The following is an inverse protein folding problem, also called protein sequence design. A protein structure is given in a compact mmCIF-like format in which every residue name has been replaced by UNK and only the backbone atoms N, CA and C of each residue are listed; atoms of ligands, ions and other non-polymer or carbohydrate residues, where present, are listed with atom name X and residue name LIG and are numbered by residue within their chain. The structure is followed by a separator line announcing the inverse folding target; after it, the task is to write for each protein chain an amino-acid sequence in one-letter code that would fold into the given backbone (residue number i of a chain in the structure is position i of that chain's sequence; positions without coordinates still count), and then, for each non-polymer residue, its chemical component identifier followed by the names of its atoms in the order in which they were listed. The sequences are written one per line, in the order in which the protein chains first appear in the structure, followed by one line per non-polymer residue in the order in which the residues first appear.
data_IF_806187283931
#
_entry.id   IF_806187283931
#
_cell.length_a   1.000
_cell.length_b   1.000
_cell.length_c   1.000
_cell.angle_alpha   90.00
_cell.angle_beta   90.00
_cell.angle_gamma   90.00
#
_symmetry.space_group_name_H-M   'P 1'
#
loop_
_entity.id
_entity.type
_entity.pdbx_description
1 polymer ?
#
# COMPACT_ATOMS: atom_id res chain seq x y z
N UNK A 1 6.77 3.32 45.14
CA UNK A 1 5.53 2.65 44.62
C UNK A 1 6.69 3.42 42.95
N UNK A 2 7.36 2.55 42.30
CA UNK A 2 7.92 2.85 41.48
C UNK A 2 6.82 2.61 40.04
N UNK A 3 6.87 4.11 39.44
CA UNK A 3 6.05 4.19 38.32
C UNK A 3 6.77 3.11 37.41
N UNK A 4 6.26 2.29 36.78
CA UNK A 4 6.42 1.60 35.48
C UNK A 4 6.53 2.66 34.58
N UNK A 5 7.74 2.76 33.99
CA UNK A 5 8.08 3.64 32.99
C UNK A 5 7.53 2.66 31.93
N UNK A 6 6.41 3.18 31.13
CA UNK A 6 5.62 2.92 30.04
C UNK A 6 6.35 3.15 29.07
N UNK A 7 7.49 1.60 28.67
CA UNK A 7 7.60 2.17 27.84
C UNK A 7 7.52 2.58 26.62
N UNK A 8 7.01 3.63 26.79
CA UNK A 8 6.06 4.30 24.93
C UNK A 8 7.10 3.78 24.04
N UNK A 9 6.88 3.20 23.10
CA UNK A 9 7.66 2.20 22.34
C UNK A 9 6.88 3.46 21.16
N UNK A 10 6.96 4.79 21.38
CA UNK A 10 6.29 5.72 20.44
C UNK A 10 7.27 5.54 18.92
N UNK A 11 7.62 4.67 18.57
CA UNK A 11 8.84 4.08 17.46
C UNK A 11 7.90 4.35 16.57
N UNK A 12 7.46 5.47 15.65
CA UNK A 12 7.54 6.11 14.05
C UNK A 12 7.25 4.92 13.05
N UNK A 13 6.10 4.02 13.69
CA UNK A 13 5.64 2.80 12.48
C UNK A 13 5.33 3.56 11.27
N UNK A 14 6.03 3.53 10.39
CA UNK A 14 5.90 4.64 8.87
C UNK A 14 4.85 3.63 8.51
N UNK A 15 3.13 4.47 7.85
CA UNK A 15 2.12 3.95 7.58
C UNK A 15 2.78 4.09 6.22
N UNK A 16 2.68 3.64 5.33
CA UNK A 16 2.19 3.92 3.75
C UNK A 16 1.30 2.65 3.13
N UNK A 17 0.28 3.25 2.40
CA UNK A 17 -0.46 2.49 2.38
C UNK A 17 0.34 2.18 0.37
N UNK A 18 -0.47 0.55 0.33
CA UNK A 18 -0.41 0.24 -1.13
C UNK A 18 -1.42 0.17 -2.14
N UNK A 19 -1.28 0.74 -3.35
CA UNK A 19 -2.41 0.95 -4.00
C UNK A 19 -2.71 -0.04 -4.60
N UNK A 20 -2.99 -1.13 -4.44
CA UNK A 20 -3.55 -2.49 -5.18
C UNK A 20 -4.27 -3.13 -4.41
N UNK A 21 -5.38 -3.63 -5.44
CA UNK A 21 -6.27 -4.58 -5.05
C UNK A 21 -5.64 -6.22 -5.02
N UNK A 22 -4.53 -6.39 -5.63
CA UNK A 22 -4.06 -7.52 -4.97
C UNK A 22 -3.46 -7.91 -3.75
N UNK A 23 -4.48 -8.91 -3.27
CA UNK A 23 -4.65 -9.42 -1.88
C UNK A 23 -2.87 -10.01 -2.02
N UNK A 24 -2.55 -10.81 -2.42
CA UNK A 24 -1.32 -11.78 -3.09
C UNK A 24 -0.14 -11.05 -2.70
N UNK A 25 -0.08 -9.67 -3.59
CA UNK A 25 1.02 -8.59 -3.74
C UNK A 25 1.43 -8.00 -2.53
N UNK A 26 0.23 -7.98 -1.90
CA UNK A 26 -0.15 -7.17 -0.83
C UNK A 26 0.22 -7.66 0.55
N UNK A 27 0.29 -9.02 0.86
CA UNK A 27 1.40 -10.00 1.31
C UNK A 27 2.62 -10.46 1.10
N UNK A 28 2.90 -10.16 0.24
CA UNK A 28 4.34 -10.27 -0.53
C UNK A 28 4.70 -9.08 -0.03
N UNK A 29 4.73 -7.77 -0.10
CA UNK A 29 4.86 -6.74 0.53
C UNK A 29 4.93 -6.36 2.17
N UNK A 30 4.23 -6.77 2.57
CA UNK A 30 4.01 -6.67 3.84
C UNK A 30 5.30 -8.05 4.59
N UNK A 31 5.48 -9.42 4.37
CA UNK A 31 6.78 -9.74 4.35
C UNK A 31 7.94 -9.39 4.05
N UNK A 32 7.89 -8.61 2.97
CA UNK A 32 9.28 -8.42 2.22
C UNK A 32 9.42 -6.74 3.78
N UNK A 33 8.64 -6.12 4.02
CA UNK A 33 8.90 -4.64 4.77
C UNK A 33 9.04 -4.79 6.10
N UNK A 34 8.43 -6.01 6.60
CA UNK A 34 8.52 -6.78 7.80
C UNK A 34 7.72 -5.75 9.04
N UNK A 35 8.92 -5.61 10.27
CA UNK A 35 8.27 -4.49 10.97
C UNK A 35 8.87 -2.79 10.96
N UNK A 36 9.38 -2.70 9.67
CA UNK A 36 10.18 -1.09 9.43
C UNK A 36 8.62 -0.75 8.64
N UNK A 37 7.45 -1.10 8.36
CA UNK A 37 6.61 -0.39 7.79
C UNK A 37 5.09 -1.16 8.13
N UNK A 38 4.14 -0.46 8.09
CA UNK A 38 3.21 -0.56 8.35
C UNK A 38 2.82 -0.41 6.94
N UNK A 39 1.83 -1.54 6.02
CA UNK A 39 1.36 -1.33 4.95
C UNK A 39 0.03 -2.10 4.67
N UNK A 40 -0.64 -0.57 4.36
CA UNK A 40 -1.98 -0.68 4.65
C UNK A 40 -2.79 -1.14 3.22
N UNK A 41 -4.01 -1.19 3.36
CA UNK A 41 -4.17 -1.67 1.54
C UNK A 41 -5.38 0.11 1.39
N UNK A 42 -6.01 -0.49 0.04
CA UNK A 42 -7.20 0.71 -0.10
C UNK A 42 -8.06 0.08 0.45
N UNK A 43 -8.39 -1.03 1.18
CA UNK A 43 -9.65 -1.41 1.70
C UNK A 43 -9.99 -0.37 3.38
N UNK A 44 -8.36 -0.50 3.87
CA UNK A 44 -8.21 -0.11 4.90
C UNK A 44 -8.13 1.47 5.57
N UNK A 45 -8.17 2.03 4.43
CA UNK A 45 -8.17 3.68 4.35
C UNK A 45 -9.75 3.79 3.79
N UNK A 46 -10.53 3.30 3.47
CA UNK A 46 -12.14 3.58 2.92
C UNK A 46 -12.36 3.54 1.34
N UNK A 47 -11.14 3.21 0.73
CA UNK A 47 -11.04 3.33 -0.60
C UNK A 47 -11.68 2.20 -1.19
N UNK A 48 -13.02 2.27 -1.52
CA UNK A 48 -13.95 1.02 -2.37
C UNK A 48 -14.18 1.21 -3.74
N UNK A 49 -13.65 2.07 -4.23
CA UNK A 49 -13.60 2.38 -6.06
C UNK A 49 -12.55 1.52 -6.51
N UNK A 50 -13.21 1.50 -7.99
CA UNK A 50 -12.34 0.47 -8.54
C UNK A 50 -11.45 1.93 -9.30
N UNK A 51 -10.10 1.96 -8.83
CA UNK A 51 -9.35 3.30 -9.40
C UNK A 51 -8.96 2.91 -10.90
N UNK A 52 -9.04 3.57 -11.90
CA UNK A 52 -8.97 3.55 -13.17
C UNK A 52 -7.35 3.26 -13.80
N UNK A 53 -7.51 2.28 -14.60
CA UNK A 53 -6.26 1.82 -15.67
C UNK A 53 -5.93 2.16 -16.60
N UNK A 54 -5.99 3.81 -16.86
CA UNK A 54 -6.42 3.92 -18.27
C UNK A 54 -5.34 4.64 -19.07
N UNK A 55 -3.70 4.07 -19.03
CA UNK A 55 -2.37 4.36 -19.14
C UNK A 55 -2.47 3.36 -20.08
N UNK A 56 -1.22 3.54 -21.15
CA UNK A 56 -0.88 2.78 -22.42
C UNK A 56 0.53 1.53 -21.82
N UNK A 57 0.80 1.91 -20.53
CA UNK A 57 1.78 1.35 -19.87
C UNK A 57 2.08 0.94 -18.50
N UNK A 58 2.55 -0.06 -18.04
CA UNK A 58 2.17 -0.53 -17.07
C UNK A 58 2.91 0.84 -15.95
N UNK A 59 3.78 1.22 -16.14
CA UNK A 59 4.21 2.40 -15.13
C UNK A 59 3.46 3.52 -15.35
N UNK A 60 2.61 3.48 -16.45
CA UNK A 60 1.31 4.85 -16.44
C UNK A 60 0.19 4.46 -15.42
N UNK A 61 0.09 2.91 -15.39
CA UNK A 61 -1.22 2.29 -14.62
C UNK A 61 -0.56 2.38 -13.31
N UNK A 62 0.42 2.16 -12.95
CA UNK A 62 0.80 2.40 -11.35
C UNK A 62 1.38 4.01 -10.67
N UNK A 63 1.51 4.30 -11.73
CA UNK A 63 1.37 5.91 -11.48
C UNK A 63 0.04 6.82 -11.17
N UNK A 64 -0.93 6.28 -12.18
CA UNK A 64 -2.30 6.59 -11.81
C UNK A 64 -3.03 5.74 -10.52
N UNK A 65 -2.68 4.86 -10.09
CA UNK A 65 -3.28 4.25 -8.72
C UNK A 65 -2.18 5.06 -7.70
N UNK A 66 -1.44 5.80 -7.49
CA UNK A 66 -0.77 5.98 -6.57
C UNK A 66 -0.97 7.64 -6.56
N UNK A 67 -1.35 8.30 -7.56
CA UNK A 67 -1.80 9.22 -7.91
C UNK A 67 -3.63 9.86 -7.05
N UNK A 68 -4.14 8.70 -7.71
CA UNK A 68 -5.52 8.48 -7.18
C UNK A 68 -5.40 8.85 -5.50
N UNK A 69 -4.65 7.87 -5.15
CA UNK A 69 -4.70 7.76 -3.82
C UNK A 69 -3.92 9.17 -2.97
N UNK A 70 -2.82 9.22 -3.00
CA UNK A 70 -2.30 11.12 -2.86
C UNK A 70 -3.56 11.64 -2.93
N UNK A 71 -4.37 12.32 -3.85
CA UNK A 71 -5.26 12.99 -4.37
C UNK A 71 -6.50 12.99 -3.48
N UNK A 72 -7.29 11.76 -2.94
CA UNK A 72 -8.22 11.62 -2.43
C UNK A 72 -7.98 11.63 -1.31
N UNK A 73 -7.12 10.65 -0.72
CA UNK A 73 -6.39 10.40 0.81
C UNK A 73 -5.77 10.92 2.10
N UNK A 74 -4.77 12.07 0.59
CA UNK A 74 -3.56 12.56 1.35
C UNK A 74 -2.56 11.49 1.99
N UNK A 75 -2.10 10.36 1.83
CA UNK A 75 -1.64 9.84 2.74
C UNK A 75 -0.34 9.35 2.08
N UNK A 76 0.68 8.79 2.15
CA UNK A 76 2.02 8.38 1.71
C UNK A 76 1.73 7.11 1.06
N UNK A 77 1.54 6.90 -0.31
CA UNK A 77 1.57 5.75 -1.10
C UNK A 77 1.90 5.21 -2.01
N UNK A 78 2.61 4.23 -2.18
CA UNK A 78 2.88 3.37 -3.85
C UNK A 78 1.95 2.42 -4.53
N UNK A 79 2.76 2.14 -5.59
CA UNK A 79 1.64 1.32 -6.27
C UNK A 79 2.76 0.39 -7.07
N UNK A 80 2.31 -0.74 -7.62
CA UNK A 80 3.08 -1.75 -8.36
C UNK A 80 2.19 -2.22 -9.25
N UNK A 81 3.01 -2.53 -10.46
CA UNK A 81 1.70 -2.84 -11.54
C UNK A 81 2.77 -3.53 -12.72
N UNK A 82 2.04 -4.94 -12.43
CA UNK A 82 2.74 -6.02 -13.46
C UNK A 82 1.77 -6.89 -13.93
N UNK A 83 1.54 -7.46 -15.10
CA UNK A 83 0.74 -8.36 -16.10
C UNK A 83 0.57 -9.70 -15.05
N UNK A 84 0.14 -10.09 -14.16
CA UNK A 84 0.26 -11.27 -13.56
C UNK A 84 -0.48 -12.50 -15.03
N UNK A 85 0.78 -12.72 -16.24
CA UNK A 85 0.48 -13.02 -17.14
C UNK A 85 -0.04 -14.67 -16.62
N UNK A 86 -1.15 -14.92 -17.13
CA UNK A 86 -1.67 -16.08 -16.98
C UNK A 86 -0.47 -17.44 -17.52
N UNK A 87 -0.88 -18.27 -16.97
CA UNK A 87 0.58 -19.19 -17.56
C UNK A 87 0.31 -19.39 -19.33
N UNK A 88 0.92 -19.65 -19.60
CA UNK A 88 1.25 -19.48 -21.19
C UNK A 88 0.26 -20.70 -21.78
N UNK A 89 -1.38 -20.20 -22.46
CA UNK A 89 -1.60 -21.92 -23.53
C UNK A 89 -0.23 -20.56 -24.29
#
# INVERSE_FOLDING_TARGET
MPYKLLTINYKLMKRIVFATNNQHKLQEIRDILGSGYEVVSLKEIGCDVDIPETGNTLEENALQKAQYVYDHYHVSCFADEYRSGGRGT
#
